data_IF_717050126323
#
_entry.id   IF_717050126323
#
_cell.length_a   1.000
_cell.length_b   1.000
_cell.length_c   1.000
_cell.angle_alpha   90.00
_cell.angle_beta   90.00
_cell.angle_gamma   90.00
#
_symmetry.space_group_name_H-M   'P 1'
#
loop_
_entity.id
_entity.type
_entity.pdbx_description
1 polymer ?
#
# COMPACT_ATOMS: atom_id res chain seq x y z
N UNK A 1 0.53 16.02 22.68
CA UNK A 1 -0.36 16.48 21.75
C UNK A 1 -0.99 15.73 21.17
N UNK A 2 -2.05 15.62 21.22
CA UNK A 2 -3.64 14.93 20.66
C UNK A 2 -3.38 14.41 19.23
N UNK A 3 -2.95 12.83 18.85
CA UNK A 3 -2.81 12.48 17.43
C UNK A 3 -3.63 12.50 16.44
N UNK A 4 -3.11 13.22 15.25
CA UNK A 4 -4.47 13.26 14.32
C UNK A 4 -5.06 11.60 14.35
N UNK A 5 -6.70 11.76 15.12
CA UNK A 5 -7.19 11.04 14.90
C UNK A 5 -7.76 10.59 13.43
N UNK A 6 -7.51 9.44 13.52
CA UNK A 6 -7.86 8.33 12.27
C UNK A 6 -9.33 9.39 10.98
N UNK A 7 -8.47 9.89 9.86
CA UNK A 7 -9.58 10.49 9.15
C UNK A 7 -10.82 9.84 9.21
N UNK A 8 -11.89 10.44 8.93
CA UNK A 8 -13.74 9.80 9.30
C UNK A 8 -14.01 9.61 7.67
N UNK A 9 -13.90 8.23 7.52
CA UNK A 9 -14.08 7.94 6.09
C UNK A 9 -15.83 8.12 5.81
N UNK A 10 -16.53 8.55 6.50
CA UNK A 10 -17.56 9.18 5.94
C UNK A 10 -17.92 10.51 6.26
N UNK A 11 -16.17 11.52 5.83
CA UNK A 11 -16.72 12.76 6.16
C UNK A 11 -16.61 13.30 4.68
N UNK A 12 -17.81 12.37 4.07
CA UNK A 12 -17.98 12.69 2.34
C UNK A 12 -18.99 12.69 1.81
N UNK A 13 -20.04 11.83 2.77
CA UNK A 13 -21.27 11.87 2.42
C UNK A 13 -22.10 12.69 1.92
N UNK A 14 -22.27 12.67 0.93
CA UNK A 14 -23.69 13.42 0.21
C UNK A 14 -24.67 13.37 1.25
N UNK A 15 -25.41 14.02 2.19
CA UNK A 15 -26.55 14.15 3.10
C UNK A 15 -27.74 14.01 2.24
N UNK A 16 -28.08 13.58 1.11
CA UNK A 16 -28.99 13.52 0.28
C UNK A 16 -30.21 11.84 0.24
N UNK A 17 -29.31 11.20 0.37
CA UNK A 17 -29.47 9.42 -0.28
C UNK A 17 -29.66 8.87 1.07
N UNK A 18 -30.79 8.90 2.29
CA UNK A 18 -31.27 7.83 3.35
C UNK A 18 -31.90 7.20 2.75
N UNK A 19 -31.52 5.63 2.52
CA UNK A 19 -31.99 4.85 1.80
C UNK A 19 -31.92 3.94 2.79
N UNK A 20 -33.06 3.71 4.13
CA UNK A 20 -33.22 3.49 5.54
C UNK A 20 -33.03 1.88 5.48
N UNK A 21 -32.81 1.07 4.47
CA UNK A 21 -32.80 -0.42 4.57
C UNK A 21 -31.76 -0.75 3.69
N UNK A 22 -30.58 -0.21 3.44
CA UNK A 22 -29.62 -0.41 2.87
C UNK A 22 -28.50 -1.18 4.18
N UNK A 23 -27.61 -2.36 3.84
CA UNK A 23 -26.56 -3.14 4.79
C UNK A 23 -25.56 -2.01 5.21
N UNK A 24 -25.23 -1.48 6.21
CA UNK A 24 -24.08 -0.69 6.37
C UNK A 24 -23.09 -0.77 5.38
N UNK A 25 -22.55 -0.10 4.22
CA UNK A 25 -21.26 -0.40 3.30
C UNK A 25 -19.90 0.16 4.30
N UNK A 26 -19.18 -0.97 3.76
CA UNK A 26 -17.75 -1.16 4.82
C UNK A 26 -17.44 0.03 4.25
N UNK A 27 -16.17 0.61 5.39
CA UNK A 27 -15.03 1.78 4.99
C UNK A 27 -14.08 1.22 3.73
N UNK A 28 -13.76 0.21 3.55
CA UNK A 28 -12.94 -0.25 2.41
C UNK A 28 -13.37 0.01 1.40
N UNK A 29 -15.06 -0.11 0.89
CA UNK A 29 -15.67 -0.47 -0.14
C UNK A 29 -15.79 1.14 -0.64
N UNK A 30 -16.03 2.04 0.29
CA UNK A 30 -16.47 3.52 0.27
C UNK A 30 -14.97 3.94 -0.57
N UNK A 31 -13.81 3.67 0.33
CA UNK A 31 -12.78 4.21 -0.36
C UNK A 31 -12.14 4.03 -1.57
N UNK A 32 -12.39 2.68 -1.57
CA UNK A 32 -12.51 1.99 -3.30
C UNK A 32 -13.11 2.63 -3.97
N UNK A 33 -14.49 2.75 -3.84
CA UNK A 33 -15.28 3.22 -4.64
C UNK A 33 -15.40 4.57 -5.78
N UNK A 34 -14.47 4.92 -4.78
CA UNK A 34 -13.84 6.57 -5.37
C UNK A 34 -13.23 6.78 -6.74
N UNK A 35 -12.24 5.46 -6.86
CA UNK A 35 -11.11 5.07 -8.03
C UNK A 35 -11.80 4.74 -8.66
N UNK A 36 -11.41 4.69 -10.27
CA UNK A 36 -12.10 4.68 -11.88
C UNK A 36 -11.27 3.30 -11.80
N UNK A 37 -11.22 1.87 -12.55
CA UNK A 37 -10.28 1.15 -13.15
C UNK A 37 -10.30 0.99 -14.27
N UNK A 38 -8.67 1.08 -14.80
CA UNK A 38 -8.71 1.02 -16.49
C UNK A 38 -9.43 -0.16 -17.06
N UNK A 39 -10.21 0.38 -18.18
CA UNK A 39 -11.05 0.20 -19.34
C UNK A 39 -12.39 -0.91 -18.19
N UNK A 40 -12.76 -0.54 -17.27
CA UNK A 40 -14.19 -0.79 -17.00
C UNK A 40 -14.79 0.53 -16.10
N UNK A 41 -16.30 0.41 -16.13
CA UNK A 41 -16.66 1.80 -15.13
C UNK A 41 -17.28 0.74 -13.60
N UNK A 42 -15.52 -0.04 -13.16
CA UNK A 42 -15.78 -0.63 -11.76
C UNK A 42 -14.51 -0.26 -11.04
N UNK A 43 -14.69 0.27 -9.98
CA UNK A 43 -13.58 0.28 -8.76
C UNK A 43 -12.93 -0.68 -8.69
N UNK A 44 -11.83 -0.46 -8.47
CA UNK A 44 -10.34 -1.62 -8.01
C UNK A 44 -10.87 -2.76 -7.19
N UNK A 45 -10.50 -3.71 -7.45
CA UNK A 45 -10.87 -5.04 -6.57
C UNK A 45 -10.25 -5.15 -5.63
N UNK A 46 -10.20 -5.45 -4.39
CA UNK A 46 -9.51 -5.32 -3.04
C UNK A 46 -8.64 -6.16 -3.31
N UNK A 47 -8.71 -7.17 -3.62
CA UNK A 47 -7.20 -8.22 -4.06
C UNK A 47 -6.50 -7.63 -5.19
N UNK A 48 -7.02 -7.04 -5.86
CA UNK A 48 -6.42 -6.23 -6.76
C UNK A 48 -5.23 -4.87 -6.26
N UNK A 49 -5.61 -4.33 -5.23
CA UNK A 49 -4.57 -3.60 -4.50
C UNK A 49 -4.13 -4.00 -3.66
N UNK A 50 -4.09 -5.30 -3.18
CA UNK A 50 -3.53 -6.07 -1.96
C UNK A 50 -2.24 -6.67 -3.19
N UNK A 51 -2.67 -7.33 -4.26
CA UNK A 51 -1.47 -7.50 -5.29
C UNK A 51 -0.24 -6.69 -5.27
N UNK A 52 -1.15 -5.49 -6.02
CA UNK A 52 -0.06 -4.51 -5.78
C UNK A 52 0.89 -3.69 -5.31
N UNK A 53 -0.06 -3.86 -3.67
CA UNK A 53 1.16 -3.30 -2.76
C UNK A 53 2.08 -4.62 -2.15
N UNK A 54 1.85 -5.75 -2.59
CA UNK A 54 2.54 -6.67 -1.42
C UNK A 54 3.91 -6.73 -3.09
N UNK A 55 3.42 -6.72 -4.05
CA UNK A 55 4.49 -6.76 -5.34
C UNK A 55 5.35 -6.24 -5.11
N UNK A 56 4.97 -5.24 -4.60
CA UNK A 56 5.77 -3.38 -4.79
C UNK A 56 6.52 -3.63 -3.63
N UNK A 57 5.81 -3.63 -2.42
CA UNK A 57 6.38 -4.18 -1.35
C UNK A 57 7.95 -5.05 -1.33
N UNK A 58 7.83 -6.83 -1.87
CA UNK A 58 8.59 -7.63 -2.08
C UNK A 58 9.84 -6.97 -3.30
N UNK A 59 9.27 -6.16 -4.28
CA UNK A 59 10.20 -5.67 -5.47
C UNK A 59 11.13 -4.76 -4.35
N UNK A 60 10.47 -3.66 -3.88
CA UNK A 60 11.48 -2.91 -3.16
C UNK A 60 12.91 -3.57 -1.81
N UNK A 61 12.14 -4.83 -1.46
CA UNK A 61 12.75 -5.41 -0.63
C UNK A 61 14.16 -6.14 -1.61
N UNK A 62 13.84 -7.09 -2.45
CA UNK A 62 14.71 -7.37 -3.38
C UNK A 62 15.62 -6.03 -3.72
N UNK A 63 15.31 -5.06 -4.32
CA UNK A 63 16.42 -4.22 -4.84
C UNK A 63 17.49 -3.92 -3.47
N UNK A 64 16.96 -3.56 -2.06
CA UNK A 64 17.95 -3.19 -0.97
C UNK A 64 18.49 -4.62 -0.50
N UNK A 65 17.97 -5.96 -0.67
CA UNK A 65 18.92 -7.03 -1.02
C UNK A 65 20.09 -6.94 -2.06
N UNK A 66 19.79 -6.86 -3.37
CA UNK A 66 20.79 -6.48 -4.36
C UNK A 66 21.58 -5.54 -4.08
N UNK A 67 21.47 -4.65 -3.10
CA UNK A 67 22.57 -3.21 -3.18
C UNK A 67 22.31 -2.51 -4.10
N UNK A 68 20.48 -3.05 -5.15
CA UNK A 68 20.40 -2.20 -6.46
C UNK A 68 20.05 -0.64 -5.79
N UNK A 69 20.87 0.42 -5.77
CA UNK A 69 20.74 1.43 -5.26
C UNK A 69 19.67 1.88 -6.23
N UNK A 70 18.30 1.93 -6.26
CA UNK A 70 17.06 2.86 -6.53
C UNK A 70 16.99 4.04 -6.15
N UNK A 71 18.47 4.78 -6.07
CA UNK A 71 18.72 5.65 -4.93
C UNK A 71 19.73 7.09 -5.83
N UNK A 72 20.29 6.43 -6.78
CA UNK A 72 20.98 7.21 -7.44
C UNK A 72 19.85 8.43 -8.21
N UNK A 73 19.12 7.89 -9.14
CA UNK A 73 18.47 8.50 -10.33
C UNK A 73 17.06 9.12 -9.50
N UNK A 74 16.33 8.87 -8.35
CA UNK A 74 15.51 9.03 -7.58
C UNK A 74 15.62 10.33 -6.61
N UNK A 75 16.64 10.11 -5.66
CA UNK A 75 17.20 10.67 -4.76
C UNK A 75 18.17 11.84 -4.76
N UNK A 76 18.95 12.02 -6.66
CA UNK A 76 19.60 13.26 -6.77
C UNK A 76 19.04 13.74 -7.18
N UNK A 77 17.51 13.51 -7.69
CA UNK A 77 16.26 14.51 -8.12
C UNK A 77 15.38 14.87 -7.11
N UNK A 78 15.30 14.57 -5.74
CA UNK A 78 14.58 15.43 -4.53
C UNK A 78 15.66 15.69 -3.86
N UNK A 79 15.20 17.03 -3.16
CA UNK A 79 16.22 17.58 -2.25
C UNK A 79 16.44 16.95 -0.94
N UNK A 80 17.49 16.78 -0.48
CA UNK A 80 18.54 15.64 0.47
C UNK A 80 17.99 15.54 1.56
N UNK A 81 16.60 15.81 1.73
CA UNK A 81 15.36 16.08 3.19
C UNK A 81 14.30 15.51 3.29
N UNK A 82 13.80 14.59 1.54
CA UNK A 82 12.60 14.57 1.42
C UNK A 82 12.18 13.60 2.54
N UNK A 83 10.81 13.36 2.49
CA UNK A 83 9.96 12.61 3.63
C UNK A 83 10.49 11.45 2.93
N UNK A 84 10.21 10.73 1.48
CA UNK A 84 10.15 9.99 1.11
C UNK A 84 11.94 8.96 1.24
N UNK A 85 12.84 10.24 1.71
CA UNK A 85 14.54 9.58 2.01
C UNK A 85 14.08 9.27 2.92
N UNK A 86 13.91 9.36 3.73
CA UNK A 86 13.21 9.33 5.28
C UNK A 86 12.83 7.91 5.65
N UNK A 87 11.96 7.83 5.05
CA UNK A 87 10.94 6.64 4.41
C UNK A 87 11.83 5.50 3.77
N UNK A 88 12.62 5.48 3.16
CA UNK A 88 13.57 4.87 2.73
C UNK A 88 14.65 4.24 3.53
N UNK A 89 15.26 5.38 4.32
CA UNK A 89 16.28 4.54 5.11
C UNK A 89 15.83 3.97 6.67
N UNK A 90 14.48 4.12 6.79
CA UNK A 90 13.36 3.41 7.70
C UNK A 90 13.48 1.80 6.71
N UNK A 91 13.11 1.95 5.73
CA UNK A 91 12.77 0.84 4.71
C UNK A 91 14.02 -0.03 5.12
N UNK A 92 15.37 0.42 4.74
CA UNK A 92 16.33 -0.41 4.44
C UNK A 92 16.96 -0.61 6.04
N UNK A 93 16.85 0.23 6.66
CA UNK A 93 17.53 -0.04 8.07
C UNK A 93 16.52 -1.05 8.70
N UNK A 94 15.29 -1.09 8.28
CA UNK A 94 14.23 -2.59 9.00
C UNK A 94 14.34 -3.46 8.34
N UNK A 95 15.21 -3.80 6.93
CA UNK A 95 15.51 -5.23 6.43
C UNK A 95 16.96 -5.32 6.79
N UNK A 96 17.53 -4.57 7.03
CA UNK A 96 19.00 -4.99 7.77
C UNK A 96 18.80 -5.35 9.35
N UNK A 97 18.09 -5.48 9.94
CA UNK A 97 17.50 -4.99 11.17
C UNK A 97 16.80 -6.72 11.22
N UNK A 98 15.53 -7.05 10.32
CA UNK A 98 14.92 -8.64 10.09
C UNK A 98 15.77 -9.24 8.85
N UNK A 99 16.84 -9.02 8.61
CA UNK A 99 17.27 -9.90 7.31
C UNK A 99 16.57 -11.21 6.94
N UNK A 100 17.09 -12.02 7.88
CA UNK A 100 16.75 -13.53 8.39
C UNK A 100 15.44 -13.63 7.81
N UNK A 101 14.52 -12.96 8.55
CA UNK A 101 12.82 -12.87 8.18
C UNK A 101 12.19 -12.71 6.91
N UNK A 102 12.90 -11.26 6.33
CA UNK A 102 12.15 -10.45 5.67
C UNK A 102 12.98 -11.07 4.15
N UNK A 103 13.91 -11.93 4.03
CA UNK A 103 14.58 -12.83 2.97
C UNK A 103 13.81 -13.47 2.47
N UNK A 104 13.14 -14.69 3.34
CA UNK A 104 12.31 -15.86 3.57
C UNK A 104 10.91 -15.24 2.38
N UNK A 105 10.20 -14.10 2.48
CA UNK A 105 8.98 -13.47 2.21
C UNK A 105 9.19 -13.00 0.64
N UNK A 106 10.22 -12.74 0.20
CA UNK A 106 11.26 -11.71 -0.52
C UNK A 106 10.67 -12.77 -1.82
N UNK A 107 11.23 -13.87 -2.12
CA UNK A 107 11.32 -14.72 -3.51
C UNK A 107 9.65 -15.01 -4.16
N UNK A 108 9.65 -14.70 -5.38
CA UNK A 108 8.49 -14.61 -6.60
C UNK A 108 8.11 -16.01 -6.41
N UNK A 109 8.77 -16.78 -5.56
CA UNK A 109 8.05 -18.71 -5.32
C UNK A 109 6.98 -18.60 -3.81
N UNK A 110 7.38 -17.67 -3.37
CA UNK A 110 6.88 -17.49 -1.60
C UNK A 110 5.50 -16.80 -2.37
N UNK A 111 5.02 -16.52 -3.58
CA UNK A 111 4.10 -15.49 -3.84
C UNK A 111 2.69 -16.94 -4.51
N UNK A 112 1.70 -15.96 -4.50
CA UNK A 112 0.23 -16.85 -5.31
C UNK A 112 0.75 -17.28 -6.32
N UNK A 113 0.28 -18.30 -7.00
CA UNK A 113 0.22 -19.22 -8.54
C UNK A 113 0.08 -18.02 -9.20
N UNK A 114 1.79 -18.00 -10.17
CA UNK A 114 1.62 -17.07 -11.11
C UNK A 114 1.87 -17.56 -12.83
N UNK A 115 1.76 -16.77 -13.82
CA UNK A 115 2.18 -17.56 -14.67
C UNK A 115 3.81 -18.13 -15.18
N UNK A 116 4.69 -17.15 -14.12
CA UNK A 116 6.28 -17.81 -14.00
C UNK A 116 6.07 -18.96 -13.88
N UNK A 117 5.49 -19.51 -12.52
CA UNK A 117 5.58 -20.23 -11.57
C UNK A 117 5.16 -21.99 -12.25
N UNK A 118 3.65 -21.36 -13.51
CA UNK A 118 3.19 -22.49 -14.18
C UNK A 118 4.13 -22.89 -15.48
N UNK A 119 5.01 -21.48 -16.23
CA UNK A 119 6.19 -21.85 -17.16
C UNK A 119 7.20 -22.69 -16.70
N UNK A 120 7.33 -22.69 -15.31
CA UNK A 120 8.89 -23.17 -14.91
C UNK A 120 8.12 -24.56 -14.12
N UNK A 121 6.92 -25.14 -14.80
CA UNK A 121 6.07 -26.63 -13.79
C UNK A 121 6.57 -27.01 -12.68
N UNK A 122 7.05 -25.80 -11.78
CA UNK A 122 6.94 -26.18 -10.46
C UNK A 122 5.66 -26.60 -9.44
N UNK A 123 5.82 -26.92 -8.31
CA UNK A 123 5.08 -28.38 -7.35
C UNK A 123 4.06 -27.02 -6.88
N UNK A 124 2.67 -26.61 -7.64
CA UNK A 124 1.87 -25.19 -7.19
C UNK A 124 0.83 -25.70 -6.17
N UNK A 125 0.52 -27.16 -6.04
CA UNK A 125 -0.58 -27.30 -5.51
C UNK A 125 -0.53 -26.91 -3.67
N UNK A 126 0.02 -26.70 -3.01
CA UNK A 126 0.19 -25.92 -2.10
C UNK A 126 0.34 -24.35 -1.91
N UNK A 127 0.24 -23.64 -2.76
CA UNK A 127 0.48 -22.26 -3.07
C UNK A 127 -1.13 -21.96 -3.65
N UNK A 128 -1.05 -20.95 -2.81
CA UNK A 128 -2.64 -19.89 -2.65
C UNK A 128 -2.23 -19.54 -4.38
N UNK A 129 -3.78 -19.39 -5.01
CA UNK A 129 -4.64 -19.56 -6.07
C UNK A 129 -4.26 -17.49 -6.37
N UNK A 130 -4.26 -16.63 -5.31
CA UNK A 130 -4.18 -15.28 -5.78
C UNK A 130 -3.76 -14.26 -4.45
N UNK A 131 -3.80 -13.14 -4.10
CA UNK A 131 -3.85 -12.48 -2.90
C UNK A 131 -4.76 -12.58 -2.28
N UNK A 132 -5.65 -13.41 -2.00
CA UNK A 132 -6.85 -13.47 -1.19
C UNK A 132 -6.62 -12.75 0.29
N UNK A 133 -7.62 -12.91 1.56
CA UNK A 133 -7.25 -12.76 2.60
C UNK A 133 -6.21 -13.73 3.17
N UNK A 134 -6.64 -15.10 2.82
CA UNK A 134 -5.43 -16.25 3.60
C UNK A 134 -4.16 -15.69 3.60
N UNK A 135 -3.77 -15.50 1.94
CA UNK A 135 -2.48 -15.44 1.70
C UNK A 135 -1.84 -14.21 2.15
N UNK A 136 -2.42 -13.17 2.46
CA UNK A 136 -2.15 -11.67 2.89
C UNK A 136 -2.09 -12.08 4.38
N UNK A 137 -2.74 -12.91 4.79
CA UNK A 137 -2.79 -13.59 6.42
C UNK A 137 -1.20 -13.80 6.78
N UNK A 138 -1.11 -14.65 5.50
CA UNK A 138 0.25 -15.49 6.16
C UNK A 138 1.34 -14.46 5.91
N UNK A 139 1.60 -13.69 4.62
CA UNK A 139 2.79 -12.65 4.65
C UNK A 139 2.49 -11.44 5.59
N UNK A 140 1.60 -11.18 6.14
CA UNK A 140 1.79 -9.66 7.71
C UNK A 140 1.25 -10.78 8.57
N UNK A 141 1.72 -11.68 9.07
CA UNK A 141 1.60 -12.39 10.12
C UNK A 141 2.90 -12.16 11.08
N UNK A 142 3.99 -12.09 10.88
CA UNK A 142 5.30 -11.74 11.53
C UNK A 142 5.12 -10.10 11.36
N UNK A 143 5.22 -9.80 12.90
CA UNK A 143 5.57 -8.01 13.12
C UNK A 143 6.53 -6.96 12.37
N UNK A 144 7.78 -7.82 12.12
CA UNK A 144 8.52 -7.30 11.04
C UNK A 144 8.17 -7.33 9.79
N UNK A 145 7.49 -7.92 9.00
CA UNK A 145 7.11 -8.11 8.13
C UNK A 145 5.68 -6.79 8.03
N UNK A 146 5.18 -6.56 9.06
CA UNK A 146 4.27 -5.32 8.88
C UNK A 146 5.04 -4.42 9.26
N UNK A 147 6.08 -4.24 10.09
CA UNK A 147 7.09 -2.67 10.28
C UNK A 147 7.31 -2.32 8.85
N UNK A 148 8.37 -3.45 8.20
CA UNK A 148 8.63 -2.76 6.71
C UNK A 148 7.66 -2.81 5.72
N UNK A 149 6.29 -3.33 5.79
CA UNK A 149 5.31 -2.94 4.70
C UNK A 149 4.55 -1.53 5.19
N UNK A 150 4.54 -1.19 6.73
CA UNK A 150 4.36 0.20 7.33
C UNK A 150 5.27 0.83 6.31
N UNK A 151 6.28 1.58 6.70
CA UNK A 151 7.44 2.18 5.93
C UNK A 151 7.34 2.10 4.59
N UNK A 152 7.20 0.58 4.04
CA UNK A 152 6.87 0.72 2.17
C UNK A 152 5.18 1.65 1.95
N UNK A 153 4.22 1.51 2.79
CA UNK A 153 3.43 2.15 2.54
C UNK A 153 3.26 3.33 2.31
N UNK A 154 3.94 4.17 3.52
CA UNK A 154 4.97 5.83 3.80
C UNK A 154 5.58 5.97 2.72
N UNK A 155 6.48 5.36 2.39
CA UNK A 155 7.47 5.57 1.43
C UNK A 155 6.71 5.50 -0.18
N UNK A 156 5.87 5.06 -0.57
CA UNK A 156 5.07 5.02 -1.72
C UNK A 156 3.87 6.00 -1.72
N UNK A 157 3.27 7.09 -0.50
CA UNK A 157 3.00 8.15 -0.67
C UNK A 157 3.52 9.39 0.12
N UNK A 158 4.73 9.45 -0.13
CA UNK A 158 5.83 10.44 0.87
C UNK A 158 5.85 11.55 -0.44
N UNK A 159 6.32 11.35 -1.44
CA UNK A 159 6.17 12.03 -2.55
C UNK A 159 4.42 12.18 -3.24
N UNK A 160 4.09 12.92 -3.02
CA UNK A 160 2.55 13.14 -2.79
C UNK A 160 2.22 13.55 -4.41
N UNK A 161 2.46 12.78 -5.22
CA UNK A 161 2.13 12.97 -6.84
C UNK A 161 0.64 11.72 -7.53
N UNK A 162 0.01 12.82 -8.08
CA UNK A 162 -1.54 11.44 -8.63
C UNK A 162 -1.05 10.81 -9.82
N UNK A 163 -0.07 11.50 -10.18
CA UNK A 163 0.13 11.00 -11.99
C UNK A 163 1.16 9.82 -11.75
N UNK A 164 2.04 9.93 -10.90
CA UNK A 164 3.08 8.60 -9.88
C UNK A 164 1.74 7.73 -9.36
N UNK A 165 1.65 7.81 -8.32
CA UNK A 165 0.58 7.24 -8.32
C UNK A 165 -0.94 6.46 -8.56
N UNK A 166 -1.06 6.98 -10.03
CA UNK A 166 -2.01 6.40 -11.28
C UNK A 166 -1.72 5.44 -11.72
N UNK A 167 -0.46 6.05 -12.32
CA UNK A 167 0.75 5.07 -12.77
C UNK A 167 1.08 3.75 -12.05
N UNK A 168 1.47 3.87 -10.88
CA UNK A 168 2.05 2.57 -9.81
C UNK A 168 0.42 1.69 -9.94
N UNK A 169 -0.65 2.08 -9.16
CA UNK A 169 -1.96 1.19 -9.09
C UNK A 169 -2.40 1.26 -10.23
N UNK A 170 -2.71 1.47 -11.42
CA UNK A 170 -3.39 1.43 -12.29
C UNK A 170 -4.02 1.68 -12.99
N UNK A 171 -5.03 2.45 -11.44
CA UNK A 171 -6.56 3.40 -11.47
C UNK A 171 -6.30 4.50 -11.45
N UNK A 172 -7.18 5.20 -11.52
CA UNK A 172 -7.20 6.88 -11.65
C UNK A 172 -8.31 7.51 -10.53
N UNK A 173 -7.84 8.32 -9.88
CA UNK A 173 -9.02 9.34 -9.10
C UNK A 173 -9.85 10.03 -9.16
N UNK A 174 -9.97 10.39 -10.47
CA UNK A 174 -10.74 11.03 -11.74
C UNK A 174 -11.08 11.09 -12.99
N UNK A 175 -11.73 11.29 -14.13
CA UNK A 175 -10.94 11.43 -15.26
C UNK A 175 -10.73 12.74 -16.15
N UNK A 176 -10.84 13.74 -15.11
CA UNK A 176 -10.19 15.10 -15.80
C UNK A 176 -8.70 14.77 -15.84
N UNK A 177 -8.18 15.66 -16.64
CA UNK A 177 -6.49 16.12 -17.31
C UNK A 177 -5.42 16.41 -16.22
N UNK A 178 -6.35 17.75 -15.11
CA UNK A 178 -6.03 18.12 -14.09
C UNK A 178 -6.37 17.63 -12.65
N UNK A 179 -5.89 17.61 -11.94
CA UNK A 179 -5.93 16.95 -10.15
C UNK A 179 -6.47 18.14 -9.45
N UNK A 180 -7.32 17.88 -9.10
CA UNK A 180 -7.78 19.06 -8.11
C UNK A 180 -7.28 18.86 -6.26
N UNK A 181 -7.77 19.39 -5.68
CA UNK A 181 -7.69 18.68 -3.87
C UNK A 181 -8.55 17.44 -3.78
N UNK A 182 -9.70 17.51 -4.56
CA UNK A 182 -10.34 16.37 -4.05
C UNK A 182 -9.77 14.79 -4.49
N UNK A 183 -8.87 15.16 -5.42
CA UNK A 183 -7.83 13.58 -5.90
C UNK A 183 -6.73 13.40 -4.90
N UNK A 184 -6.52 14.23 -4.13
CA UNK A 184 -5.22 14.28 -3.07
C UNK A 184 -6.12 13.63 -2.11
N UNK A 185 -7.16 14.02 -1.70
CA UNK A 185 -8.04 13.44 -0.59
C UNK A 185 -8.43 11.69 -0.52
N UNK A 186 -8.77 11.71 -1.90
CA UNK A 186 -8.73 10.19 -2.29
C UNK A 186 -7.80 9.40 -1.92
N UNK A 187 -6.53 10.01 -2.59
CA UNK A 187 -5.26 8.67 -2.39
C UNK A 187 -5.16 9.24 -1.27
N UNK A 188 -5.14 10.00 -0.47
CA UNK A 188 -5.02 10.03 1.31
C UNK A 188 -5.77 8.92 2.13
N UNK A 189 -7.13 8.80 1.64
CA UNK A 189 -8.04 7.54 2.27
C UNK A 189 -7.41 6.46 1.90
N UNK A 190 -6.93 6.34 0.58
CA UNK A 190 -6.46 5.18 -0.19
C UNK A 190 -4.93 4.54 0.73
N UNK A 191 -4.03 5.56 1.01
CA UNK A 191 -2.83 5.44 2.26
C UNK A 191 -3.35 4.62 3.26
N UNK A 192 -4.92 5.39 4.11
CA UNK A 192 -4.88 5.43 5.40
C UNK A 192 -6.08 3.59 5.31
N UNK A 193 -6.42 3.43 4.36
CA UNK A 193 -6.55 1.74 3.32
C UNK A 193 -5.34 1.11 3.61
N UNK A 194 -4.58 1.59 2.88
CA UNK A 194 -3.05 0.23 2.77
C UNK A 194 -2.46 0.35 4.00
N UNK A 195 -1.83 1.13 5.23
CA UNK A 195 -1.77 0.90 5.88
C UNK A 195 -2.29 0.55 7.08
N UNK A 196 -3.61 0.67 7.48
CA UNK A 196 -4.94 -0.46 8.98
C UNK A 196 -5.49 -1.12 7.87
N UNK A 197 -6.77 -0.33 7.27
CA UNK A 197 -7.66 -1.08 6.86
C UNK A 197 -7.65 -2.12 6.36
N UNK A 198 -6.20 -2.57 5.20
CA UNK A 198 -6.54 -3.70 4.72
C UNK A 198 -5.98 -5.09 5.75
N UNK A 199 -5.27 -4.49 6.71
CA UNK A 199 -4.61 -5.48 7.78
C UNK A 199 -5.81 -5.90 8.71
N UNK A 200 -6.75 -4.89 9.16
CA UNK A 200 -7.86 -5.00 9.84
C UNK A 200 -8.93 -5.93 9.06
N UNK A 201 -9.11 -6.08 7.86
CA UNK A 201 -10.10 -6.34 6.95
C UNK A 201 -9.60 -7.99 6.82
N UNK A 202 -8.30 -8.17 7.60
CA UNK A 202 -7.78 -9.30 7.39
C UNK A 202 -7.33 -10.15 9.17
N UNK A 203 -7.96 -9.44 9.80
CA UNK A 203 -7.78 -9.44 11.24
C UNK A 203 -6.46 -9.66 11.55
N UNK A 204 -5.55 -8.85 11.20
CA UNK A 204 -4.09 -8.47 11.72
C UNK A 204 -3.75 -6.84 12.16
N UNK A 205 -3.48 -6.95 13.57
CA UNK A 205 -3.28 -5.75 14.05
C UNK A 205 -2.25 -4.57 13.22
N UNK A 206 -2.50 -3.39 12.93
CA UNK A 206 -1.39 -2.69 11.96
C UNK A 206 -0.14 -2.64 12.65
N UNK A 207 0.96 -2.03 12.46
CA UNK A 207 2.24 -2.18 13.23
C UNK A 207 2.06 -0.40 13.33
N UNK A 208 2.64 -0.16 14.62
CA UNK A 208 1.85 1.62 15.07
C UNK A 208 3.67 1.73 15.49
N UNK A 209 4.28 2.80 14.53
CA UNK A 209 5.73 3.01 15.03
C UNK A 209 5.72 3.97 16.35
N UNK A 210 6.55 3.70 16.85
CA UNK A 210 6.77 4.73 18.10
C UNK A 210 6.88 6.06 17.71
N UNK A 211 6.33 6.87 18.53
CA UNK A 211 6.26 8.58 18.18
C UNK A 211 7.38 9.15 17.86
N UNK A 212 8.56 8.81 18.46
CA UNK A 212 9.81 9.16 18.39
C UNK A 212 10.70 9.65 16.85
N UNK A 213 10.19 8.96 15.77
CA UNK A 213 10.56 8.60 14.42
C UNK A 213 9.88 8.80 13.20
N UNK A 214 9.01 9.66 13.11
CA UNK A 214 8.29 10.22 11.66
C UNK A 214 8.10 11.13 11.29
N UNK A 215 8.40 11.61 10.21
CA UNK A 215 8.73 13.30 9.95
C UNK A 215 7.20 13.72 9.92
N UNK A 216 6.64 14.52 10.26
CA UNK A 216 5.71 15.16 9.89
C UNK A 216 5.54 15.49 8.47
N UNK A 217 4.00 15.36 8.00
CA UNK A 217 4.14 15.00 6.18
C UNK A 217 4.33 17.06 6.03
N UNK A 218 4.71 17.69 5.27
CA UNK A 218 5.07 18.80 4.63
C UNK A 218 3.80 18.95 4.24
N UNK A 219 2.92 19.81 4.93
CA UNK A 219 1.46 20.01 4.22
C UNK A 219 1.83 21.69 4.11
N UNK A 220 1.66 21.38 2.82
CA UNK A 220 1.80 23.09 2.17
C UNK A 220 3.29 23.08 1.65
#
# INVERSE_FOLDING_TARGET
MKGIKSIDPHCFENPSIKNINSRKVKAETKIRSQFISKGCRKFPKKEYIRCKLIRGHKRVLRQIMANETYVKDLIENTNYHSCKQVYWGLLVNTFLKYKNILSEIIPVEVGPVNEIMKRKKMRIEHLKRSFNAEFCQDYLEKIETRESYFYYVEFLFSDFDCEKLIKRFGFKCCNKEEHDSSCSLKWLLLKNYCSSIVLEDIDIEPYTPEEKFLPLPSIF
#
